data_IF_057340153244
#
_entry.id   IF_057340153244
#
_cell.length_a   1.000
_cell.length_b   1.000
_cell.length_c   1.000
_cell.angle_alpha   90.00
_cell.angle_beta   90.00
_cell.angle_gamma   90.00
#
_symmetry.space_group_name_H-M   'P 1'
#
loop_
_entity.id
_entity.type
_entity.pdbx_description
1 polymer ?
#
# COMPACT_ATOMS: atom_id res chain seq x y z
N UNK A 1 -29.84 -5.06 9.77
CA UNK A 1 -29.43 -3.71 9.73
C UNK A 1 -28.73 -3.41 8.47
N UNK A 2 -28.76 -2.60 7.55
CA UNK A 2 -27.62 -2.13 6.51
C UNK A 2 -26.68 -1.87 7.23
N UNK A 3 -25.82 -2.45 7.20
CA UNK A 3 -24.29 -2.44 7.95
C UNK A 3 -23.80 -1.71 8.37
N UNK A 4 -22.86 -1.30 9.18
CA UNK A 4 -22.33 -0.07 9.38
C UNK A 4 -21.01 -0.30 8.38
N UNK A 5 -20.41 0.62 7.87
CA UNK A 5 -19.14 1.05 6.98
C UNK A 5 -18.12 0.66 8.27
N UNK A 6 -17.56 -0.73 7.66
CA UNK A 6 -16.44 -1.48 8.42
C UNK A 6 -15.07 -0.28 7.48
N UNK A 7 -13.94 -0.23 8.54
CA UNK A 7 -12.72 0.55 8.44
C UNK A 7 -12.13 -0.68 8.37
N UNK A 8 -11.34 -0.51 6.85
CA UNK A 8 -9.87 -1.54 6.52
C UNK A 8 -8.96 -1.15 6.61
N UNK A 9 -8.20 -1.32 7.22
CA UNK A 9 -7.10 -0.67 7.89
C UNK A 9 -5.91 -1.70 7.06
N UNK A 10 -5.19 -1.37 6.57
CA UNK A 10 -3.90 -1.85 5.79
C UNK A 10 -2.42 -1.02 6.18
N UNK A 11 -2.03 -1.74 7.24
CA UNK A 11 -0.66 -1.41 7.33
C UNK A 11 0.81 -2.09 6.97
N UNK A 12 1.62 -2.00 6.62
CA UNK A 12 2.54 -2.27 6.17
C UNK A 12 3.91 -1.81 6.51
N UNK A 13 4.89 -2.65 6.07
CA UNK A 13 6.56 -1.54 6.08
C UNK A 13 7.18 -1.64 4.59
N UNK A 14 8.06 -0.75 3.92
CA UNK A 14 8.58 -1.40 2.81
C UNK A 14 10.42 -0.54 3.05
N UNK A 15 10.91 -1.37 2.99
CA UNK A 15 12.63 -1.37 3.11
C UNK A 15 13.14 -0.63 1.97
N UNK A 16 14.18 0.34 2.25
CA UNK A 16 14.82 0.55 1.07
C UNK A 16 16.23 0.70 1.31
N UNK A 17 17.02 0.78 0.84
CA UNK A 17 18.58 0.21 0.84
C UNK A 17 18.98 1.89 0.90
N UNK A 18 18.43 2.55 1.07
CA UNK A 18 18.72 4.63 0.81
C UNK A 18 17.32 5.22 1.36
N UNK A 19 17.92 6.27 2.51
CA UNK A 19 16.92 6.80 2.93
C UNK A 19 16.17 8.17 1.65
N UNK A 20 16.32 8.37 0.66
CA UNK A 20 15.94 9.18 -0.49
C UNK A 20 14.73 8.25 -0.98
N UNK A 21 13.62 7.40 -0.22
CA UNK A 21 12.96 6.87 -1.07
C UNK A 21 11.70 7.30 0.09
N UNK A 22 10.55 7.20 -0.36
CA UNK A 22 9.22 7.02 0.58
C UNK A 22 7.72 6.61 -0.51
N UNK A 23 7.29 5.57 0.17
CA UNK A 23 6.52 4.92 -0.09
C UNK A 23 5.01 5.49 0.81
N UNK A 24 4.07 5.26 0.00
CA UNK A 24 2.53 5.56 -0.11
C UNK A 24 1.67 4.95 -0.43
N UNK A 25 0.45 3.99 0.37
CA UNK A 25 -0.42 3.29 -0.30
C UNK A 25 -1.69 4.30 -0.88
N UNK A 26 -1.84 4.35 -1.86
CA UNK A 26 -3.39 4.87 -2.30
C UNK A 26 -4.53 3.85 -3.01
N UNK A 27 -5.33 4.69 -2.79
CA UNK A 27 -6.68 3.50 -3.76
C UNK A 27 -5.94 3.16 -4.93
N UNK A 28 -6.34 1.92 -5.48
CA UNK A 28 -5.82 2.00 -7.11
C UNK A 28 -6.50 2.69 -7.85
N UNK A 29 -6.11 3.15 -8.64
CA UNK A 29 -6.46 4.29 -10.15
C UNK A 29 -7.22 3.57 -11.27
N UNK A 30 -6.84 2.08 -11.25
CA UNK A 30 -7.65 1.13 -12.28
C UNK A 30 -8.94 0.33 -11.69
N UNK A 31 -9.42 -0.05 -12.45
CA UNK A 31 -10.68 -0.94 -12.55
C UNK A 31 -10.11 -1.97 -11.42
N UNK A 32 -11.50 -1.93 -9.86
CA UNK A 32 -10.85 -3.42 -9.06
C UNK A 32 -11.24 -4.51 -9.85
N UNK A 33 -10.27 -5.54 -9.84
CA UNK A 33 -9.60 -6.58 -10.70
C UNK A 33 -11.37 -7.55 -10.62
N UNK A 34 -11.99 -8.44 -11.47
CA UNK A 34 -12.69 -8.98 -11.78
C UNK A 34 -13.54 -9.82 -10.52
N UNK A 35 -12.79 -10.00 -9.25
CA UNK A 35 -13.24 -10.60 -7.80
C UNK A 35 -13.40 -9.34 -6.99
N UNK A 36 -14.63 -8.56 -6.57
CA UNK A 36 -15.01 -7.74 -6.07
C UNK A 36 -14.75 -7.87 -4.65
N UNK A 37 -13.89 -9.05 -4.34
CA UNK A 37 -13.68 -9.28 -2.65
C UNK A 37 -12.16 -8.90 -2.91
N UNK A 38 -11.48 -8.72 -4.01
CA UNK A 38 -10.31 -8.30 -3.41
C UNK A 38 -10.29 -7.07 -3.77
N UNK A 39 -9.55 -6.22 -3.13
CA UNK A 39 -9.02 -4.81 -2.68
C UNK A 39 -8.17 -4.76 -3.38
N UNK A 40 -8.02 -3.84 -4.29
CA UNK A 40 -6.68 -3.22 -5.19
C UNK A 40 -6.42 -1.90 -4.58
N UNK A 41 -4.97 -1.75 -4.16
CA UNK A 41 -4.71 -0.47 -3.55
C UNK A 41 -2.80 -0.49 -4.29
N UNK A 42 -2.75 0.57 -4.80
CA UNK A 42 -1.31 1.18 -5.46
C UNK A 42 -0.45 1.68 -4.04
N UNK A 43 0.73 0.72 -4.60
CA UNK A 43 1.95 1.50 -3.47
C UNK A 43 3.06 2.28 -4.60
N UNK A 44 3.08 3.10 -4.17
CA UNK A 44 3.36 4.51 -4.67
C UNK A 44 4.75 4.73 -4.37
N UNK A 45 5.53 4.60 -4.86
CA UNK A 45 6.95 4.53 -3.99
C UNK A 45 7.53 5.60 -4.90
N UNK A 46 7.84 7.04 -4.44
CA UNK A 46 8.54 8.03 -4.95
C UNK A 46 9.99 8.31 -4.24
N UNK A 47 10.60 9.42 -4.94
CA UNK A 47 11.89 9.58 -4.24
C UNK A 47 12.01 11.05 -4.12
N UNK A 48 12.55 10.91 -2.43
CA UNK A 48 13.13 12.00 -2.16
C UNK A 48 13.84 12.65 -2.23
N UNK A 49 14.10 14.50 -2.42
CA UNK A 49 15.74 14.52 -2.43
C UNK A 49 16.37 14.53 -1.33
N UNK A 50 15.47 14.48 -0.10
CA UNK A 50 16.39 14.81 1.26
C UNK A 50 16.69 13.10 1.40
N UNK A 51 17.58 12.04 1.36
CA UNK A 51 18.16 11.40 1.73
C UNK A 51 18.98 11.18 2.61
N UNK A 52 19.52 9.97 3.33
CA UNK A 52 20.73 9.58 4.04
C UNK A 52 21.03 8.39 3.26
N UNK A 53 22.01 7.91 3.20
CA UNK A 53 22.75 6.71 2.90
C UNK A 53 22.70 5.59 3.79
N UNK A 54 21.04 4.86 4.30
CA UNK A 54 21.08 4.63 5.26
C UNK A 54 20.06 3.49 5.04
N UNK A 55 20.03 2.59 5.33
CA UNK A 55 18.63 1.29 5.40
C UNK A 55 17.49 2.10 5.36
N UNK A 56 16.62 2.25 5.10
CA UNK A 56 15.57 2.98 5.70
C UNK A 56 14.13 2.38 5.49
N UNK A 57 13.32 1.92 7.11
CA UNK A 57 12.46 1.18 6.65
C UNK A 57 10.74 2.05 7.05
N UNK A 58 10.44 2.47 5.53
CA UNK A 58 9.37 3.45 5.91
C UNK A 58 7.88 2.52 6.05
N UNK A 59 6.88 3.13 6.91
CA UNK A 59 6.02 2.55 7.21
C UNK A 59 5.14 3.27 6.48
N UNK A 60 3.90 2.31 5.79
CA UNK A 60 2.87 2.56 5.13
C UNK A 60 1.70 2.33 6.15
N UNK A 61 0.65 3.02 5.83
CA UNK A 61 -0.82 2.98 6.45
C UNK A 61 -1.89 3.87 5.31
N UNK A 62 -2.58 2.80 5.00
CA UNK A 62 -3.80 2.98 4.48
C UNK A 62 -5.53 2.40 4.93
N UNK A 63 -6.39 3.64 5.24
CA UNK A 63 -7.90 3.51 5.83
C UNK A 63 -8.63 3.46 4.65
N UNK A 64 -9.43 2.70 4.79
CA UNK A 64 -10.87 2.39 3.53
C UNK A 64 -11.77 2.17 4.23
N UNK A 65 -12.78 3.29 4.62
CA UNK A 65 -14.29 2.68 4.74
C UNK A 65 -15.30 2.44 3.94
N UNK A 66 -15.67 1.41 3.93
CA UNK A 66 -16.54 0.89 3.15
C UNK A 66 -17.34 0.04 3.79
N UNK A 67 -18.69 -0.45 3.28
CA UNK A 67 -19.66 -1.67 2.91
C UNK A 67 -19.09 -2.77 2.31
N UNK A 68 -18.38 -2.82 2.24
CA UNK A 68 -17.96 -4.00 0.93
C UNK A 68 -17.25 -4.95 1.90
N UNK A 69 -17.23 -6.38 1.87
CA UNK A 69 -16.48 -7.12 2.25
C UNK A 69 -15.27 -7.91 1.55
N UNK A 70 -14.43 -7.34 1.79
CA UNK A 70 -12.97 -7.93 0.96
C UNK A 70 -12.33 -8.80 1.83
N UNK A 71 -12.28 -9.90 1.63
CA UNK A 71 -11.47 -10.99 2.01
C UNK A 71 -10.02 -11.05 1.32
N UNK A 72 -9.59 -10.51 1.00
CA UNK A 72 -8.12 -10.17 0.05
C UNK A 72 -7.59 -9.11 -0.12
N UNK A 73 -6.52 -8.49 0.52
CA UNK A 73 -5.87 -7.27 -0.13
C UNK A 73 -4.73 -7.50 -1.21
N UNK A 74 -4.76 -6.85 -2.52
CA UNK A 74 -3.50 -6.20 -3.19
C UNK A 74 -3.37 -5.30 -3.79
N UNK A 75 -1.86 -5.35 -3.57
CA UNK A 75 -0.63 -4.24 -3.58
C UNK A 75 -0.16 -4.49 -4.34
N UNK A 76 -0.14 -3.40 -5.31
CA UNK A 76 -0.04 -3.34 -6.27
C UNK A 76 0.84 -2.24 -6.96
N UNK A 77 2.41 -2.99 -7.12
CA UNK A 77 3.34 -1.50 -6.69
C UNK A 77 2.98 -0.57 -8.12
N UNK A 78 3.20 0.59 -8.27
CA UNK A 78 2.66 2.08 -9.09
C UNK A 78 4.21 2.64 -8.96
N UNK A 79 5.00 2.03 -10.08
CA UNK A 79 6.16 2.82 -9.95
C UNK A 79 5.44 3.96 -11.29
N UNK A 80 6.30 4.67 -10.82
CA UNK A 80 6.24 6.07 -11.68
C UNK A 80 7.43 5.98 -12.30
N UNK A 81 7.73 6.08 -13.76
CA UNK A 81 8.36 5.85 -14.43
C UNK A 81 10.04 6.19 -14.26
N UNK A 82 11.05 5.18 -13.79
CA UNK A 82 12.38 5.62 -13.22
C UNK A 82 12.71 4.91 -11.95
N UNK A 83 11.49 4.08 -11.40
CA UNK A 83 11.53 3.71 -10.11
C UNK A 83 11.59 2.30 -10.76
N UNK A 84 13.01 1.30 -10.43
CA UNK A 84 13.52 0.00 -10.77
C UNK A 84 14.14 -0.72 -9.24
N UNK A 85 13.11 -0.98 -8.08
CA UNK A 85 13.74 -1.45 -7.26
C UNK A 85 12.88 -1.89 -6.52
N UNK A 86 13.50 -3.53 -6.34
CA UNK A 86 12.13 -4.65 -5.40
C UNK A 86 11.80 -3.67 -4.30
N UNK A 87 10.46 -4.11 -3.99
CA UNK A 87 9.75 -3.78 -2.76
C UNK A 87 9.50 -5.07 -2.07
N UNK A 88 10.42 -5.30 -0.97
CA UNK A 88 9.77 -6.34 -0.40
C UNK A 88 8.68 -5.66 0.99
N UNK A 89 7.56 -6.21 0.38
CA UNK A 89 6.23 -6.06 1.13
C UNK A 89 6.18 -6.63 2.31
N UNK A 90 6.98 -6.55 3.75
CA UNK A 90 6.64 -7.70 4.62
C UNK A 90 5.08 -7.50 5.05
N UNK A 91 4.26 -8.16 5.08
CA UNK A 91 3.16 -8.48 5.92
C UNK A 91 2.13 -7.48 6.09
N UNK A 92 0.69 -7.89 5.84
CA UNK A 92 -0.63 -7.21 5.65
C UNK A 92 -1.12 -7.98 6.35
N UNK A 93 -1.32 -7.08 7.60
CA UNK A 93 -2.58 -7.64 8.85
C UNK A 93 -3.45 -7.08 8.91
N UNK A 94 -4.21 -8.18 9.13
CA UNK A 94 -6.06 -7.03 9.23
C UNK A 94 -5.65 -6.61 10.66
N UNK A 95 -6.68 -5.90 10.90
CA UNK A 95 -7.07 -5.67 12.54
C UNK A 95 -8.17 -5.84 12.80
N UNK A 96 -8.18 -6.69 13.56
CA UNK A 96 -9.40 -8.05 14.46
C UNK A 96 -10.09 -6.69 15.55
#
# INVERSE_FOLDING_TARGET
MPGKPETLCVDGCVCFDDGSWTAELVEHDGPQGINPKILIIDLVVSRSDVGADVLSEVPVHYELQTSSEYDQVQVDPRDEPGSSRLVDVQEVSRAD
#
